data_IF_158071229759
#
_entry.id   IF_158071229759
#
_cell.length_a   1.000
_cell.length_b   1.000
_cell.length_c   1.000
_cell.angle_alpha   90.00
_cell.angle_beta   90.00
_cell.angle_gamma   90.00
#
_symmetry.space_group_name_H-M   'P 1'
#
loop_
_entity.id
_entity.type
_entity.pdbx_description
1 polymer ?
#
# COMPACT_ATOMS: atom_id res chain seq x y z
N UNK A 1 -12.74 -18.17 11.99
CA UNK A 1 -11.77 -16.77 11.90
C UNK A 1 -10.88 -16.08 11.21
N UNK A 2 -10.00 -17.30 10.83
CA UNK A 2 -8.53 -16.55 10.07
C UNK A 2 -9.21 -16.89 8.14
N UNK A 3 -10.45 -17.98 7.94
CA UNK A 3 -10.51 -17.96 6.78
C UNK A 3 -11.14 -16.85 6.42
N UNK A 4 -12.24 -16.05 7.60
CA UNK A 4 -12.62 -14.57 6.76
C UNK A 4 -11.64 -13.60 7.09
N UNK A 5 -11.08 -13.04 8.00
CA UNK A 5 -9.76 -12.15 7.77
C UNK A 5 -8.95 -12.19 7.01
N UNK A 6 -8.42 -13.16 6.08
CA UNK A 6 -8.11 -13.17 5.23
C UNK A 6 -8.59 -14.09 4.03
N UNK A 7 -9.88 -13.61 3.62
CA UNK A 7 -10.25 -14.03 2.62
C UNK A 7 -10.43 -13.31 1.68
N UNK A 8 -9.69 -11.92 1.18
CA UNK A 8 -9.97 -11.17 0.09
C UNK A 8 -8.19 -11.73 -0.42
N UNK A 9 -7.33 -12.23 0.22
CA UNK A 9 -5.49 -12.65 0.12
C UNK A 9 -6.15 -14.19 -0.59
N UNK A 10 -6.96 -14.95 0.23
CA UNK A 10 -7.20 -16.30 -0.53
C UNK A 10 -7.70 -16.45 -2.00
N UNK A 11 -8.68 -14.98 -1.93
CA UNK A 11 -9.29 -14.99 -3.03
C UNK A 11 -8.41 -14.86 -3.76
N UNK A 12 -7.44 -14.22 -3.91
CA UNK A 12 -6.33 -13.54 -4.98
C UNK A 12 -5.25 -14.84 -4.93
N UNK A 13 -5.07 -15.41 -4.36
CA UNK A 13 -4.44 -17.06 -4.41
C UNK A 13 -4.41 -17.37 -5.27
N UNK A 14 -6.28 -17.77 -5.45
CA UNK A 14 -6.87 -18.68 -6.06
C UNK A 14 -6.80 -18.39 -7.35
N UNK A 15 -6.59 -17.36 -7.91
CA UNK A 15 -6.33 -17.02 -9.71
C UNK A 15 -5.35 -17.59 -9.82
N UNK A 16 -4.30 -18.04 -9.10
CA UNK A 16 -2.52 -19.17 -10.03
C UNK A 16 -2.58 -20.46 -9.65
N UNK A 17 -4.13 -20.58 -8.90
CA UNK A 17 -3.85 -22.05 -8.28
C UNK A 17 -4.98 -23.02 -9.38
N UNK A 18 -4.88 -24.03 -9.31
CA UNK A 18 -5.65 -25.13 -9.85
C UNK A 18 -7.21 -24.99 -9.44
N UNK A 19 -8.40 -25.66 -10.38
CA UNK A 19 -9.61 -24.83 -9.46
C UNK A 19 -9.65 -26.18 -8.94
N UNK A 20 -10.67 -25.79 -7.20
CA UNK A 20 -10.89 -26.90 -6.40
C UNK A 20 -9.54 -26.77 -5.21
N UNK A 21 -8.57 -25.94 -5.51
CA UNK A 21 -7.54 -26.07 -3.71
C UNK A 21 -8.22 -25.66 -2.75
N UNK A 22 -7.86 -26.20 -1.53
CA UNK A 22 -8.49 -26.15 -0.17
C UNK A 22 -8.32 -25.13 0.48
N UNK A 23 -9.50 -24.36 0.76
CA UNK A 23 -9.33 -23.36 1.85
C UNK A 23 -8.25 -22.98 2.76
N UNK A 24 -8.01 -24.21 3.55
CA UNK A 24 -7.37 -24.51 4.79
C UNK A 24 -5.67 -24.52 3.69
N UNK A 25 -5.27 -25.24 2.71
CA UNK A 25 -4.00 -25.11 2.34
C UNK A 25 -3.34 -23.79 2.00
N UNK A 26 -4.73 -22.84 1.56
CA UNK A 26 -4.07 -21.73 1.08
C UNK A 26 -3.99 -21.02 2.87
N UNK A 27 -4.74 -21.25 3.70
CA UNK A 27 -4.13 -20.71 5.18
C UNK A 27 -3.07 -20.99 5.74
N UNK A 28 -2.71 -22.65 5.48
CA UNK A 28 -1.69 -23.22 5.77
C UNK A 28 -0.37 -22.40 5.08
N UNK A 29 -0.45 -22.26 3.91
CA UNK A 29 0.67 -21.52 3.26
C UNK A 29 1.35 -20.06 3.74
N UNK A 30 0.11 -19.34 3.55
CA UNK A 30 -0.06 -17.93 4.57
C UNK A 30 0.68 -18.22 5.34
N UNK A 31 -0.27 -18.97 6.89
CA UNK A 31 0.26 -18.71 8.31
C UNK A 31 1.43 -19.38 8.58
N UNK A 32 2.23 -20.52 7.89
CA UNK A 32 3.01 -21.23 7.80
C UNK A 32 4.29 -20.60 7.78
N UNK A 33 4.38 -19.11 6.73
CA UNK A 33 5.79 -18.66 6.63
C UNK A 33 5.83 -17.83 8.21
N UNK A 34 7.49 -17.85 8.36
CA UNK A 34 8.11 -17.48 9.20
C UNK A 34 9.08 -16.03 8.70
N UNK A 35 8.98 -14.90 9.52
CA UNK A 35 9.60 -14.22 8.83
C UNK A 35 10.60 -13.87 9.93
N UNK A 36 11.72 -13.13 9.93
CA UNK A 36 12.41 -11.88 10.99
C UNK A 36 12.99 -10.86 9.92
N UNK A 37 12.54 -9.60 10.88
CA UNK A 37 12.21 -8.36 10.75
C UNK A 37 14.24 -7.91 11.52
N UNK A 38 15.42 -7.42 10.56
CA UNK A 38 16.54 -7.29 11.31
C UNK A 38 16.86 -5.96 11.11
N UNK A 39 17.48 -5.26 12.22
CA UNK A 39 17.86 -3.74 12.25
C UNK A 39 18.80 -3.27 12.91
N UNK A 40 19.85 -3.18 12.65
CA UNK A 40 21.07 -2.28 13.83
C UNK A 40 20.66 -1.29 14.38
N UNK A 41 21.00 -0.95 15.38
CA UNK A 41 21.02 0.08 16.01
C UNK A 41 21.41 1.14 15.78
N UNK A 42 21.60 1.91 14.57
CA UNK A 42 21.83 2.45 13.43
C UNK A 42 20.87 2.81 12.80
N UNK A 43 19.92 2.27 12.51
CA UNK A 43 18.90 2.04 11.60
C UNK A 43 17.98 2.27 12.57
N UNK A 44 17.59 1.62 13.28
CA UNK A 44 16.47 1.59 14.37
C UNK A 44 16.21 3.19 15.03
N UNK A 45 17.39 3.35 15.11
CA UNK A 45 17.62 5.08 15.62
C UNK A 45 16.96 6.11 14.81
N UNK A 46 16.72 6.12 14.24
CA UNK A 46 16.23 6.93 13.38
C UNK A 46 14.11 6.68 12.86
N UNK A 47 13.52 7.59 12.52
CA UNK A 47 12.25 7.96 12.77
C UNK A 47 12.15 6.95 11.25
N UNK A 48 12.62 7.02 10.09
CA UNK A 48 12.67 5.87 9.30
C UNK A 48 12.34 4.48 9.16
N UNK A 49 13.68 4.25 9.85
CA UNK A 49 14.15 3.15 10.43
C UNK A 49 13.01 2.35 10.99
N UNK A 50 12.86 2.70 12.04
CA UNK A 50 11.20 2.27 12.88
C UNK A 50 10.16 1.88 12.24
N UNK A 51 9.93 3.40 10.88
CA UNK A 51 8.58 3.10 10.16
C UNK A 51 8.65 1.82 9.22
N UNK A 52 9.92 1.42 8.73
CA UNK A 52 10.36 0.54 8.07
C UNK A 52 9.92 -0.87 8.03
N UNK A 53 10.37 -1.16 9.82
CA UNK A 53 10.07 -2.05 10.66
C UNK A 53 9.11 -2.52 10.86
N UNK A 54 7.93 -1.04 11.26
CA UNK A 54 6.56 -1.39 11.94
C UNK A 54 5.61 -1.48 10.70
N UNK A 55 6.18 -0.94 9.20
CA UNK A 55 5.44 -1.53 8.24
C UNK A 55 5.82 -2.58 7.51
N UNK A 56 7.01 -3.48 7.51
CA UNK A 56 7.00 -4.59 6.96
C UNK A 56 6.34 -5.28 7.80
N UNK A 57 6.71 -5.56 9.75
CA UNK A 57 6.04 -5.98 10.06
C UNK A 57 4.27 -6.36 9.95
N UNK A 58 3.69 -5.45 10.64
CA UNK A 58 2.23 -5.19 10.21
C UNK A 58 1.61 -5.46 8.68
N UNK A 59 2.69 -5.19 7.39
CA UNK A 59 1.92 -5.96 6.63
C UNK A 59 2.10 -7.45 6.06
N UNK A 60 3.22 -7.92 7.10
CA UNK A 60 3.24 -9.23 7.18
C UNK A 60 2.25 -9.87 7.38
N UNK A 61 2.05 -9.69 8.87
CA UNK A 61 1.22 -9.83 10.04
C UNK A 61 -0.47 -10.15 9.40
N UNK A 62 -0.21 -9.17 8.59
CA UNK A 62 -1.93 -9.14 7.76
C UNK A 62 -1.95 -10.11 6.25
N UNK A 63 -0.69 -10.42 6.19
CA UNK A 63 -1.18 -11.09 4.96
C UNK A 63 -0.74 -13.19 5.83
N UNK A 64 -0.78 -13.27 7.27
CA UNK A 64 -1.17 -14.46 8.05
C UNK A 64 0.15 -14.44 8.55
N UNK A 65 1.58 -14.33 8.17
CA UNK A 65 2.71 -14.55 8.27
C UNK A 65 3.10 -14.51 9.88
N UNK A 66 4.13 -15.08 10.21
CA UNK A 66 4.61 -15.05 11.88
C UNK A 66 5.78 -14.41 11.50
N UNK A 67 5.61 -13.24 12.86
CA UNK A 67 6.75 -11.97 12.61
C UNK A 67 7.50 -11.92 13.66
N UNK A 68 9.17 -12.05 13.29
CA UNK A 68 10.20 -11.71 14.57
C UNK A 68 10.97 -10.46 14.28
N UNK A 69 11.28 -9.93 16.00
CA UNK A 69 11.75 -8.44 15.49
C UNK A 69 12.87 -8.88 15.89
N UNK A 70 14.31 -8.66 15.66
CA UNK A 70 15.77 -8.82 15.70
C UNK A 70 16.44 -7.33 15.62
N UNK A 71 15.79 -6.65 16.74
CA UNK A 71 16.31 -4.95 16.69
C UNK A 71 16.26 -5.04 17.97
N UNK A 72 16.97 -3.74 18.63
CA UNK A 72 16.55 -3.11 19.31
C UNK A 72 15.65 -2.77 20.06
N UNK A 73 14.71 -3.06 21.21
CA UNK A 73 13.60 -2.75 21.61
C UNK A 73 14.08 -0.74 21.53
N UNK A 74 13.36 0.15 21.22
CA UNK A 74 13.37 1.44 21.00
C UNK A 74 12.05 2.86 21.58
N UNK A 75 12.19 3.52 22.10
CA UNK A 75 11.07 4.24 22.07
C UNK A 75 10.48 4.69 20.90
N UNK A 76 9.23 4.82 20.52
CA UNK A 76 8.38 5.62 19.73
C UNK A 76 8.24 6.87 20.60
N UNK A 77 8.99 7.87 20.35
CA UNK A 77 8.98 9.02 20.29
C UNK A 77 8.08 10.24 19.21
N UNK A 78 7.53 9.16 18.43
CA UNK A 78 6.88 10.08 17.22
C UNK A 78 5.07 8.70 17.26
N UNK A 79 4.05 9.56 16.65
CA UNK A 79 2.62 8.41 16.55
C UNK A 79 3.22 7.88 15.57
N UNK A 80 3.27 6.25 15.76
CA UNK A 80 3.28 5.01 14.41
C UNK A 80 1.69 4.73 14.23
N UNK A 81 0.77 5.29 13.97
CA UNK A 81 -0.63 4.70 13.38
C UNK A 81 -0.69 3.49 13.09
N UNK A 82 -1.39 2.19 13.54
CA UNK A 82 -2.32 1.96 14.43
C UNK A 82 -1.80 1.95 15.59
N UNK A 83 -0.38 1.84 16.18
CA UNK A 83 0.22 0.95 17.07
C UNK A 83 -0.16 2.25 18.21
N UNK A 84 -0.01 1.78 19.42
CA UNK A 84 -0.44 2.56 20.52
C UNK A 84 0.97 1.75 22.40
N UNK A 85 1.13 3.00 22.72
CA UNK A 85 2.28 2.69 23.83
C UNK A 85 3.53 3.68 22.81
N UNK A 86 4.34 3.13 23.93
CA UNK A 86 6.12 4.02 23.92
C UNK A 86 7.15 3.28 23.61
N UNK A 87 7.11 2.10 23.19
CA UNK A 87 7.86 1.01 23.44
C UNK A 87 7.82 -0.02 21.87
N UNK A 88 8.79 0.36 21.06
CA UNK A 88 8.63 -0.25 19.67
C UNK A 88 7.63 -2.12 19.91
N UNK A 89 9.13 -2.66 20.72
CA UNK A 89 8.23 -4.18 20.75
C UNK A 89 7.30 -4.62 21.35
N UNK A 90 6.91 -4.11 22.57
CA UNK A 90 5.37 -3.95 23.54
C UNK A 90 4.47 -3.68 22.15
N UNK A 91 3.94 -2.46 21.41
CA UNK A 91 3.23 -1.79 20.62
C UNK A 91 3.22 -2.58 19.22
N UNK A 92 4.25 -3.23 19.08
CA UNK A 92 3.86 -3.78 17.83
C UNK A 92 3.32 -5.77 17.93
N UNK A 93 3.57 -6.10 19.28
CA UNK A 93 3.32 -7.47 19.77
C UNK A 93 1.48 -7.32 20.10
N UNK A 94 1.33 -5.86 20.96
CA UNK A 94 0.13 -5.27 21.14
C UNK A 94 -0.85 -5.38 19.42
N UNK A 95 0.08 -5.00 18.45
CA UNK A 95 -0.81 -4.40 17.39
C UNK A 95 -1.06 -5.88 17.01
N UNK A 96 0.05 -6.95 16.66
CA UNK A 96 -0.24 -8.27 16.12
C UNK A 96 -1.09 -9.68 16.81
N UNK A 97 -0.97 -9.03 18.19
CA UNK A 97 -2.62 -9.73 18.84
C UNK A 97 -3.76 -9.68 18.30
N UNK A 98 -4.21 -8.13 18.15
CA UNK A 98 -5.43 -7.13 17.77
C UNK A 98 -5.48 -7.37 16.23
N UNK A 99 -4.73 -8.32 15.59
CA UNK A 99 -5.10 -8.26 13.97
C UNK A 99 -5.43 -10.13 13.27
N UNK A 100 -4.63 -10.04 13.33
CA UNK A 100 -5.29 -11.56 12.85
C UNK A 100 -5.42 -12.67 13.31
N UNK A 101 -6.36 -13.05 13.66
CA UNK A 101 -6.47 -13.96 14.89
C UNK A 101 -5.59 -15.26 15.31
N UNK A 102 -4.39 -14.90 15.67
CA UNK A 102 -3.72 -16.51 15.91
C UNK A 102 -2.15 -16.34 14.93
N UNK A 103 -1.86 -15.14 14.50
CA UNK A 103 -1.02 -14.28 13.74
C UNK A 103 0.08 -13.63 15.35
N UNK A 104 1.14 -13.77 15.39
CA UNK A 104 1.49 -12.80 16.10
C UNK A 104 2.65 -12.10 15.62
N UNK A 105 3.15 -10.95 16.18
CA UNK A 105 4.59 -10.23 16.23
C UNK A 105 5.43 -10.52 17.55
N UNK A 106 6.27 -11.31 17.57
CA UNK A 106 7.25 -11.21 18.70
C UNK A 106 8.55 -10.23 18.62
N UNK A 107 9.22 -10.19 20.06
CA UNK A 107 10.56 -9.67 19.99
C UNK A 107 11.50 -10.72 19.72
N UNK A 108 12.57 -10.72 19.57
CA UNK A 108 13.87 -11.65 19.45
C UNK A 108 13.85 -12.93 18.18
N UNK A 109 14.47 -13.81 18.00
CA UNK A 109 14.87 -14.53 16.80
C UNK A 109 13.55 -15.62 17.27
N UNK A 110 13.38 -16.58 16.00
CA UNK A 110 12.19 -17.45 15.69
C UNK A 110 13.61 -19.04 16.94
N UNK A 111 12.14 -19.77 17.31
CA UNK A 111 13.08 -21.24 17.83
C UNK A 111 13.29 -21.75 16.61
N UNK A 112 13.43 -21.81 15.71
CA UNK A 112 13.84 -22.37 14.45
C UNK A 112 14.04 -21.88 13.50
N UNK A 113 14.87 -21.99 12.29
CA UNK A 113 15.33 -21.55 11.45
C UNK A 113 13.96 -20.37 10.64
N UNK A 114 14.50 -19.63 10.16
CA UNK A 114 13.56 -18.81 9.41
C UNK A 114 13.10 -19.13 7.99
N UNK A 115 12.03 -18.78 7.42
CA UNK A 115 12.14 -18.86 5.69
C UNK A 115 12.45 -17.38 5.14
N UNK A 116 12.38 -16.33 5.99
CA UNK A 116 13.02 -15.31 5.05
C UNK A 116 13.58 -14.15 6.21
N UNK A 117 14.65 -14.18 5.77
CA UNK A 117 15.20 -12.47 7.06
C UNK A 117 15.24 -11.69 6.25
N UNK A 118 14.93 -10.71 6.39
CA UNK A 118 14.65 -9.08 6.40
C UNK A 118 15.92 -8.00 6.94
N UNK A 119 16.21 -7.95 6.07
CA UNK A 119 17.61 -6.93 6.98
C UNK A 119 17.53 -5.64 6.23
N UNK A 120 17.34 -4.80 7.31
CA UNK A 120 17.53 -3.10 7.20
C UNK A 120 19.12 -2.80 6.79
N UNK A 121 19.31 -1.97 5.83
CA UNK A 121 20.76 -1.41 6.31
C UNK A 121 22.43 -2.73 6.06
N UNK A 122 22.98 -2.36 6.95
CA UNK A 122 24.50 -3.24 7.26
C UNK A 122 24.09 -3.55 8.39
N UNK A 123 23.56 -4.91 8.56
CA UNK A 123 23.15 -5.66 9.63
C UNK A 123 23.59 -7.17 9.58
N UNK A 124 24.14 -7.85 10.38
CA UNK A 124 24.30 -9.38 9.97
C UNK A 124 22.98 -10.34 10.04
N UNK A 125 22.88 -10.72 9.09
CA UNK A 125 21.82 -11.42 9.13
C UNK A 125 21.46 -12.82 9.61
N UNK A 126 20.40 -13.34 10.27
CA UNK A 126 20.48 -14.52 10.86
C UNK A 126 20.21 -15.46 9.58
N UNK A 127 20.12 -17.25 10.43
CA UNK A 127 19.94 -18.21 9.59
C UNK A 127 18.57 -17.71 8.99
N UNK A 128 18.39 -18.37 7.65
CA UNK A 128 16.73 -18.02 6.86
C UNK A 128 16.97 -18.66 5.95
N UNK A 129 16.27 -19.72 5.46
CA UNK A 129 16.50 -20.21 3.24
C UNK A 129 16.41 -19.14 2.70
N UNK A 130 15.64 -17.92 3.09
CA UNK A 130 16.27 -16.70 2.20
C UNK A 130 16.41 -15.44 2.79
N UNK A 131 17.70 -14.50 2.22
CA UNK A 131 18.20 -13.72 2.85
C UNK A 131 17.58 -12.32 1.85
N UNK A 132 17.11 -11.47 2.43
CA UNK A 132 17.31 -10.18 1.54
C UNK A 132 17.67 -8.95 2.38
N UNK A 133 18.48 -8.04 1.88
CA UNK A 133 18.70 -6.94 2.43
C UNK A 133 17.88 -5.84 1.34
N UNK A 134 17.54 -4.57 2.40
CA UNK A 134 16.72 -3.68 1.97
C UNK A 134 17.45 -2.11 2.35
N UNK A 135 17.89 -1.17 1.06
CA UNK A 135 18.62 0.10 1.42
C UNK A 135 17.14 0.69 1.15
N UNK A 136 17.12 2.10 1.34
CA UNK A 136 16.42 3.20 1.71
C UNK A 136 17.24 4.53 1.95
N UNK A 137 16.58 5.81 0.79
CA UNK A 137 16.87 6.74 0.80
C UNK A 137 15.53 7.75 1.03
N UNK A 138 15.63 9.06 1.10
CA UNK A 138 13.78 9.44 1.52
C UNK A 138 12.90 9.11 0.73
N UNK A 139 13.77 8.91 -1.02
CA UNK A 139 12.67 9.10 -1.87
C UNK A 139 13.04 7.59 -2.63
N UNK A 140 13.79 6.63 -2.50
CA UNK A 140 14.39 5.48 -3.11
C UNK A 140 14.40 4.44 -2.15
N UNK A 141 14.04 3.14 -2.70
CA UNK A 141 14.13 1.75 -2.10
C UNK A 141 14.70 0.80 -2.86
N UNK A 142 16.06 0.44 -2.23
CA UNK A 142 16.30 -1.01 -2.36
C UNK A 142 16.08 -2.40 -2.00
N UNK A 143 16.18 -3.56 -3.03
CA UNK A 143 16.10 -4.53 -2.99
C UNK A 143 17.35 -5.52 -2.95
N UNK A 144 18.13 -6.21 -2.31
CA UNK A 144 19.05 -7.08 -2.63
C UNK A 144 19.19 -8.24 -2.10
N UNK A 145 19.67 -9.66 -2.98
CA UNK A 145 19.86 -10.76 -2.03
C UNK A 145 21.06 -11.41 -2.47
N UNK A 146 22.19 -10.11 -2.24
CA UNK A 146 23.44 -10.58 -2.34
C UNK A 146 24.74 -10.04 -1.69
N UNK A 147 23.59 -8.46 -1.28
CA UNK A 147 24.60 -7.49 -0.60
C UNK A 147 23.76 -6.50 0.77
N UNK A 148 24.15 -6.12 1.49
CA UNK A 148 23.58 -5.17 1.81
C UNK A 148 22.89 -3.62 1.18
N UNK A 149 21.72 -2.90 1.25
CA UNK A 149 21.41 -2.23 0.58
C UNK A 149 21.98 -0.76 1.71
N UNK A 150 22.36 0.38 1.11
CA UNK A 150 22.64 1.83 2.05
C UNK A 150 21.50 1.97 2.27
N UNK A 151 21.22 2.58 3.82
CA UNK A 151 20.71 3.21 4.46
C UNK A 151 20.79 4.73 4.61
N UNK A 152 20.10 5.80 4.40
CA UNK A 152 20.43 7.00 4.41
C UNK A 152 18.93 7.38 4.43
N UNK A 153 18.03 7.38 4.84
CA UNK A 153 16.93 7.29 5.18
C UNK A 153 16.46 8.00 6.62
N UNK A 154 16.21 9.10 7.21
CA UNK A 154 16.47 9.66 8.73
C UNK A 154 15.38 9.89 9.09
N UNK A 155 14.26 10.63 8.59
CA UNK A 155 13.01 11.53 9.02
C UNK A 155 12.44 11.61 7.98
N UNK A 156 12.49 11.31 6.58
CA UNK A 156 11.53 11.48 5.69
C UNK A 156 11.28 9.57 5.54
N UNK A 157 10.46 9.51 5.64
CA UNK A 157 10.11 7.65 5.84
C UNK A 157 9.71 7.21 4.68
N UNK A 158 9.56 7.81 2.96
CA UNK A 158 8.86 7.47 1.73
C UNK A 158 10.00 6.32 1.09
N UNK A 159 10.71 6.41 1.46
CA UNK A 159 11.67 5.46 0.85
C UNK A 159 11.79 4.39 1.70
N UNK A 160 11.94 4.43 2.82
CA UNK A 160 11.71 3.24 4.19
C UNK A 160 10.88 2.26 4.04
N UNK A 161 8.94 2.75 3.18
CA UNK A 161 7.79 2.80 3.43
C UNK A 161 7.67 1.95 2.13
N UNK A 162 8.45 2.48 1.34
CA UNK A 162 8.42 1.27 -0.46
C UNK A 162 9.68 0.49 -0.20
N UNK A 163 10.71 -0.19 0.98
CA UNK A 163 11.60 -0.91 1.13
C UNK A 163 10.64 -1.92 2.38
N UNK A 164 9.82 -1.77 3.29
CA UNK A 164 9.24 -2.43 4.01
C UNK A 164 8.33 -3.36 2.76
N UNK A 165 7.44 -2.66 2.06
CA UNK A 165 6.45 -2.91 1.35
C UNK A 165 7.27 -3.62 -0.08
N UNK A 166 8.39 -3.30 -0.27
CA UNK A 166 9.16 -4.82 -0.94
C UNK A 166 9.43 -6.08 -0.44
N UNK A 167 9.76 -5.72 0.85
CA UNK A 167 10.11 -7.20 1.95
C UNK A 167 8.58 -8.06 1.98
N UNK A 168 7.33 -6.73 2.16
CA UNK A 168 6.04 -7.66 2.16
C UNK A 168 5.89 -8.56 1.05
N UNK A 169 6.27 -7.98 -0.11
CA UNK A 169 6.22 -8.46 -1.37
C UNK A 169 6.73 -10.50 -1.33
N UNK A 170 8.22 -10.22 -0.77
CA UNK A 170 8.98 -11.32 -0.95
C UNK A 170 8.36 -12.49 0.02
N UNK A 171 7.59 -12.11 1.19
CA UNK A 171 7.35 -12.60 2.23
C UNK A 171 6.19 -13.90 2.02
N UNK A 172 5.08 -12.96 0.92
CA UNK A 172 3.93 -12.91 -0.01
C UNK A 172 4.27 -14.18 -0.84
N UNK A 173 5.92 -14.07 -1.72
CA UNK A 173 6.42 -15.05 -2.37
C UNK A 173 6.66 -16.20 -1.63
N UNK A 174 6.88 -16.09 -0.88
CA UNK A 174 7.73 -17.47 -0.23
C UNK A 174 6.26 -18.31 0.60
N UNK A 175 5.36 -17.59 0.66
CA UNK A 175 3.87 -18.08 0.84
C UNK A 175 3.51 -19.33 -0.39
N UNK A 176 3.12 -18.60 -1.57
CA UNK A 176 2.67 -18.83 -2.92
C UNK A 176 4.13 -20.09 -3.02
N UNK A 177 5.30 -20.19 -2.82
CA UNK A 177 5.99 -21.20 -3.61
C UNK A 177 5.36 -22.46 -2.61
N UNK A 178 4.98 -22.17 -1.78
CA UNK A 178 4.39 -23.54 -1.49
C UNK A 178 3.52 -24.27 -1.62
N UNK A 179 2.51 -23.54 -2.55
CA UNK A 179 1.52 -24.43 -3.44
C UNK A 179 1.85 -24.34 -4.80
N UNK A 180 3.42 -24.55 -5.03
CA UNK A 180 3.52 -24.82 -6.40
C UNK A 180 3.13 -25.83 -7.22
N UNK A 181 3.08 -26.61 -6.30
CA UNK A 181 2.77 -28.39 -7.12
C UNK A 181 0.92 -28.50 -7.57
N UNK A 182 0.24 -27.25 -6.91
CA UNK A 182 -1.28 -27.10 -7.31
C UNK A 182 -1.36 -25.45 -8.64
N UNK A 183 -0.35 -25.35 -8.35
CA UNK A 183 -0.43 -24.08 -9.57
C UNK A 183 -1.25 -24.55 -10.71
N UNK A 184 -1.75 -23.30 -11.74
CA UNK A 184 -2.68 -23.71 -12.81
C UNK A 184 -1.51 -23.92 -14.03
N UNK A 185 -0.45 -23.55 -13.73
CA UNK A 185 0.85 -23.42 -15.06
C UNK A 185 2.21 -23.42 -13.56
N UNK A 186 2.90 -24.80 -13.44
CA UNK A 186 4.00 -24.59 -13.11
C UNK A 186 4.96 -23.42 -13.63
N UNK A 187 5.63 -23.71 -14.62
CA UNK A 187 6.77 -22.83 -15.53
C UNK A 187 5.73 -21.24 -14.77
N UNK A 188 4.84 -20.80 -15.58
CA UNK A 188 4.60 -19.44 -15.11
C UNK A 188 4.59 -18.92 -13.42
N UNK A 189 3.89 -19.84 -12.96
CA UNK A 189 4.21 -19.54 -11.54
C UNK A 189 5.96 -19.54 -10.77
N UNK A 190 6.19 -20.42 -11.17
CA UNK A 190 7.74 -20.39 -10.65
C UNK A 190 8.59 -18.83 -11.08
N UNK A 191 8.13 -18.61 -12.17
CA UNK A 191 8.66 -17.41 -13.01
C UNK A 191 8.24 -16.09 -12.20
N UNK A 192 6.88 -16.17 -11.81
CA UNK A 192 6.01 -14.87 -11.50
C UNK A 192 6.66 -15.10 -9.45
N UNK A 193 6.99 -16.19 -8.63
CA UNK A 193 7.15 -16.36 -7.44
C UNK A 193 8.43 -16.47 -7.07
N UNK A 194 9.17 -16.53 -7.93
CA UNK A 194 10.84 -16.84 -8.22
C UNK A 194 10.95 -15.25 -6.85
N UNK A 195 12.07 -15.48 -6.05
CA UNK A 195 12.98 -14.53 -5.11
C UNK A 195 13.24 -13.25 -5.94
N UNK A 196 13.06 -12.21 -5.41
CA UNK A 196 13.85 -11.04 -6.20
C UNK A 196 15.44 -11.32 -5.45
N UNK A 197 16.55 -10.68 -7.10
CA UNK A 197 17.77 -10.79 -6.36
C UNK A 197 17.96 -9.28 -6.43
N UNK A 198 17.48 -8.22 -7.14
CA UNK A 198 17.63 -7.27 -7.00
C UNK A 198 16.91 -5.85 -7.86
N UNK A 199 16.64 -5.35 -6.78
CA UNK A 199 15.30 -4.19 -7.79
C UNK A 199 15.61 -2.86 -6.87
N UNK A 200 15.10 -1.84 -7.88
CA UNK A 200 15.76 -0.49 -7.46
C UNK A 200 13.96 0.43 -7.57
N UNK A 201 13.41 0.68 -6.94
CA UNK A 201 12.09 1.63 -6.76
C UNK A 201 12.58 3.19 -6.14
N UNK A 202 12.59 3.77 -7.34
CA UNK A 202 12.38 5.80 -7.18
C UNK A 202 11.61 6.36 -7.11
N UNK A 203 10.87 6.74 -6.22
CA UNK A 203 9.40 7.62 -6.30
C UNK A 203 9.65 8.94 -6.65
N UNK A 204 10.65 9.25 -6.42
CA UNK A 204 11.17 10.67 -6.54
C UNK A 204 12.21 11.17 -6.75
N UNK A 205 13.17 12.11 -7.40
CA UNK A 205 14.45 12.86 -7.37
C UNK A 205 14.43 12.65 -5.63
N UNK A 206 15.78 12.55 -5.19
CA UNK A 206 16.22 12.89 -4.29
C UNK A 206 16.27 14.39 -3.98
N UNK A 207 16.35 15.44 -4.89
CA UNK A 207 16.10 16.90 -4.71
C UNK A 207 14.73 17.42 -4.37
N UNK A 208 13.71 16.01 -4.49
CA UNK A 208 12.11 16.41 -4.58
C UNK A 208 11.85 16.96 -3.16
N UNK A 209 11.09 17.95 -3.35
CA UNK A 209 10.98 18.75 -2.22
C UNK A 209 9.93 18.02 -1.34
N UNK A 210 9.63 18.22 0.46
CA UNK A 210 9.39 17.27 1.27
C UNK A 210 8.06 18.07 2.03
N UNK A 211 7.06 18.27 1.11
CA UNK A 211 5.95 18.84 1.48
C UNK A 211 5.50 18.24 2.94
N UNK A 212 5.23 19.29 3.75
CA UNK A 212 4.50 18.83 5.27
C UNK A 212 2.89 19.53 5.11
N UNK A 213 2.33 20.73 4.70
CA UNK A 213 1.29 21.14 4.46
C UNK A 213 0.53 20.35 3.73
N UNK A 214 -0.30 20.02 3.85
CA UNK A 214 -1.08 18.95 2.73
C UNK A 214 -2.42 19.57 2.57
N UNK A 215 -2.41 21.20 3.30
CA UNK A 215 -3.75 21.88 2.98
C UNK A 215 -5.26 21.03 3.12
N UNK A 216 -6.00 21.39 2.61
CA UNK A 216 -7.83 20.67 2.66
C UNK A 216 -7.38 19.52 1.78
N UNK A 217 -8.13 18.76 2.06
CA UNK A 217 -8.00 17.40 0.45
C UNK A 217 -9.27 16.77 1.08
N UNK A 218 -9.84 16.63 -0.53
CA UNK A 218 -10.78 14.86 -0.11
C UNK A 218 -10.34 13.45 0.10
N UNK A 219 -10.36 12.71 0.61
CA UNK A 219 -10.39 11.35 0.47
C UNK A 219 -11.76 10.54 0.30
N UNK A 220 -11.86 10.06 -1.02
CA UNK A 220 -13.36 9.42 -1.42
C UNK A 220 -12.65 8.03 -1.34
N UNK A 221 -13.58 7.31 -0.25
CA UNK A 221 -13.43 5.64 0.00
C UNK A 221 -12.05 5.67 1.36
N UNK A 222 -12.89 5.12 2.77
CA UNK A 222 -11.80 4.22 3.68
C UNK A 222 -11.71 2.79 3.74
N UNK A 223 -11.52 2.70 2.33
CA UNK A 223 -11.12 1.22 2.32
C UNK A 223 -9.54 1.02 2.06
N UNK A 224 -9.20 0.31 1.29
CA UNK A 224 -7.77 -0.30 1.63
C UNK A 224 -6.63 0.23 1.22
N UNK A 225 -7.15 1.49 0.35
CA UNK A 225 -5.99 2.51 -0.20
C UNK A 225 -6.20 3.55 0.05
N UNK A 226 -7.12 4.05 0.81
CA UNK A 226 -7.30 5.10 1.52
C UNK A 226 -6.55 5.11 3.12
N UNK A 227 -6.97 3.99 3.29
CA UNK A 227 -5.86 3.46 4.73
C UNK A 227 -4.48 3.60 4.53
N UNK A 228 -3.96 2.72 3.11
CA UNK A 228 -2.84 3.03 3.29
C UNK A 228 -1.97 4.37 3.08
N UNK A 229 -2.55 4.91 2.01
CA UNK A 229 -2.59 6.74 1.72
C UNK A 229 -2.31 7.03 3.30
N UNK A 230 -3.36 7.53 3.96
CA UNK A 230 -2.86 7.98 5.48
C UNK A 230 -2.25 7.62 6.43
N UNK A 231 -2.21 5.64 6.61
CA UNK A 231 -0.87 5.23 6.96
C UNK A 231 0.11 5.87 6.33
N UNK A 232 0.46 6.59 5.39
CA UNK A 232 1.90 6.91 5.12
C UNK A 232 1.72 8.48 5.40
N UNK A 233 0.63 8.93 4.96
CA UNK A 233 0.70 10.24 5.12
C UNK A 233 0.77 10.89 6.81
N UNK A 234 0.13 10.20 7.94
CA UNK A 234 0.76 10.16 9.36
C UNK A 234 1.56 9.62 9.76
N UNK A 235 2.91 9.31 8.94
CA UNK A 235 4.22 9.44 9.36
C UNK A 235 4.94 10.03 8.72
N UNK A 236 4.67 11.03 8.30
CA UNK A 236 5.37 12.36 7.89
C UNK A 236 5.70 12.85 8.75
N UNK A 237 6.96 13.46 9.24
CA UNK A 237 7.35 14.44 10.10
C UNK A 237 6.38 15.65 9.90
N UNK A 238 6.00 16.26 10.88
CA UNK A 238 5.52 17.27 11.13
C UNK A 238 4.25 17.86 10.05
N UNK A 239 3.54 16.57 9.89
CA UNK A 239 2.50 16.89 8.49
C UNK A 239 1.60 17.82 8.92
N UNK A 240 1.00 18.47 8.64
CA UNK A 240 -0.02 19.30 8.65
C UNK A 240 -1.61 19.35 7.70
N UNK A 241 -2.65 19.63 8.04
CA UNK A 241 -3.89 19.87 6.83
C UNK A 241 -4.85 18.65 7.42
N UNK A 242 -5.89 19.33 6.46
CA UNK A 242 -7.32 18.86 6.69
C UNK A 242 -7.85 17.79 5.40
N UNK A 243 -7.79 16.20 6.46
CA UNK A 243 -8.70 15.31 5.03
C UNK A 243 -9.77 15.46 5.42
N UNK A 244 -11.16 15.49 4.55
CA UNK A 244 -12.36 15.00 5.16
C UNK A 244 -12.30 13.54 4.25
N UNK A 245 -12.99 12.83 4.80
CA UNK A 245 -12.95 10.72 4.75
C UNK A 245 -14.49 10.11 4.27
N UNK A 246 -14.49 10.15 3.02
CA UNK A 246 -16.37 9.87 2.91
C UNK A 246 -15.97 8.20 2.56
N UNK A 247 -16.91 7.31 3.58
CA UNK A 247 -17.33 6.16 3.29
C UNK A 247 -18.29 5.73 4.18
N UNK A 248 -19.60 5.15 4.30
CA UNK A 248 -20.66 4.56 4.94
C UNK A 248 -20.49 3.37 5.67
N UNK A 249 -19.41 2.53 5.00
CA UNK A 249 -18.86 1.24 5.45
C UNK A 249 -18.79 1.40 6.90
N UNK A 250 -18.63 0.17 7.90
CA UNK A 250 -18.46 -0.52 9.35
C UNK A 250 -17.03 -1.60 8.50
N UNK A 251 -16.25 -1.27 9.86
CA UNK A 251 -15.09 -2.18 9.65
C UNK A 251 -15.40 -3.75 10.14
N UNK A 252 -15.25 -4.65 9.08
CA UNK A 252 -15.30 -6.01 8.80
C UNK A 252 -14.24 -6.90 8.81
N UNK A 253 -14.01 -8.09 9.57
CA UNK A 253 -13.10 -8.86 9.87
C UNK A 253 -12.24 -9.30 8.73
N UNK A 254 -12.87 -9.52 7.44
CA UNK A 254 -12.18 -9.59 6.05
C UNK A 254 -11.82 -7.84 5.83
N UNK A 255 -11.59 -6.87 6.86
CA UNK A 255 -10.85 -5.67 6.17
C UNK A 255 -9.27 -5.51 6.75
N UNK A 256 -9.24 -7.10 7.61
CA UNK A 256 -7.83 -6.85 8.64
C UNK A 256 -6.57 -7.30 7.76
N UNK A 257 -6.54 -7.90 6.77
CA UNK A 257 -5.79 -7.98 5.36
C UNK A 257 -5.25 -6.99 4.62
N UNK A 258 -5.74 -6.32 4.91
CA UNK A 258 -5.65 -4.54 3.54
C UNK A 258 -5.90 -3.69 4.13
N UNK A 259 -6.28 -2.93 5.06
CA UNK A 259 -6.42 -1.81 5.36
C UNK A 259 -5.27 -1.38 6.45
N UNK A 260 -4.28 -0.67 5.89
CA UNK A 260 -2.86 -0.53 6.57
C UNK A 260 -3.63 0.04 8.89
N UNK A 261 -4.25 0.69 8.90
CA UNK A 261 -4.61 1.43 9.96
C UNK A 261 -5.61 0.61 11.13
N UNK A 262 -6.28 -0.53 10.25
CA UNK A 262 -7.62 -0.99 10.92
C UNK A 262 -6.71 -2.05 12.16
N UNK A 263 -7.21 -2.03 13.12
CA UNK A 263 -7.19 -3.51 13.83
C UNK A 263 -8.54 -4.33 14.36
N UNK A 264 -8.41 -5.06 15.07
CA UNK A 264 -9.42 -5.96 15.06
C UNK A 264 -10.58 -5.55 16.58
N UNK A 265 -9.87 -4.96 17.28
CA UNK A 265 -10.95 -4.10 18.08
C UNK A 265 -11.51 -3.10 17.36
N UNK A 266 -11.34 -2.83 16.52
CA UNK A 266 -11.75 -1.46 15.74
C UNK A 266 -13.28 -2.35 14.69
N UNK A 267 -13.48 -3.50 14.60
CA UNK A 267 -14.17 -4.37 13.91
C UNK A 267 -15.63 -3.51 14.28
N UNK A 268 -16.93 -3.83 13.37
CA UNK A 268 -18.03 -2.88 14.01
C UNK A 268 -18.63 -1.76 13.83
N UNK A 269 -17.02 -0.77 14.02
CA UNK A 269 -16.78 0.69 13.66
C UNK A 269 -17.23 1.05 12.33
N UNK A 270 -17.81 2.57 12.23
CA UNK A 270 -17.52 3.04 11.05
C UNK A 270 -16.11 3.60 10.69
N UNK A 271 -16.04 3.28 9.38
CA UNK A 271 -14.81 3.01 9.01
C UNK A 271 -14.32 4.38 9.06
N UNK A 272 -14.72 5.14 8.96
CA UNK A 272 -14.27 6.73 8.85
C UNK A 272 -14.18 7.32 9.87
N UNK A 273 -14.90 6.90 11.07
CA UNK A 273 -15.12 7.37 12.57
C UNK A 273 -14.15 6.58 13.18
N UNK A 274 -13.24 5.84 12.54
CA UNK A 274 -12.00 4.73 13.28
C UNK A 274 -10.91 5.47 12.60
N UNK A 275 -11.07 5.83 11.27
CA UNK A 275 -9.49 6.71 10.74
C UNK A 275 -9.32 8.26 11.60
N UNK A 276 -10.71 8.81 11.77
CA UNK A 276 -10.90 10.22 12.73
C UNK A 276 -9.73 9.93 14.06
N UNK A 277 -9.56 9.19 15.02
CA UNK A 277 -8.69 9.13 15.78
C UNK A 277 -7.51 8.82 16.07
N UNK A 278 -6.91 8.84 14.84
CA UNK A 278 -5.96 9.01 14.24
C UNK A 278 -5.32 10.04 13.69
N UNK A 279 -6.26 11.21 13.30
CA UNK A 279 -5.55 12.46 12.80
C UNK A 279 -5.14 12.92 14.19
N UNK A 280 -3.98 13.78 13.69
CA UNK A 280 -3.29 14.84 14.82
C UNK A 280 -2.83 16.01 14.09
N UNK A 281 -1.73 16.14 13.23
CA UNK A 281 -1.10 17.22 12.35
C UNK A 281 -2.03 17.29 11.67
N UNK A 282 -1.97 16.15 10.64
CA UNK A 282 -3.10 16.02 9.57
C UNK A 282 -4.61 15.70 10.51
N UNK A 283 -5.41 16.74 10.13
CA UNK A 283 -6.56 16.12 11.27
C UNK A 283 -7.90 15.19 9.58
N UNK A 284 -8.31 14.27 10.26
CA UNK A 284 -9.12 13.40 9.56
C UNK A 284 -10.99 14.06 9.61
N UNK A 285 -11.51 14.38 9.28
CA UNK A 285 -12.64 14.88 9.51
C UNK A 285 -13.83 13.42 8.96
N UNK A 286 -14.54 12.91 9.18
CA UNK A 286 -15.31 11.77 9.34
C UNK A 286 -16.70 12.08 8.32
N UNK A 287 -16.96 11.92 7.29
CA UNK A 287 -17.89 12.09 6.76
C UNK A 287 -18.94 10.70 6.66
N UNK A 288 -19.18 9.84 7.15
CA UNK A 288 -20.47 8.39 7.14
C UNK A 288 -21.32 8.39 6.19
N UNK A 289 -20.69 8.94 4.95
CA UNK A 289 -22.06 9.09 4.08
C UNK A 289 -21.19 8.45 2.56
N UNK A 290 -21.98 7.47 2.08
CA UNK A 290 -21.60 6.92 0.48
C UNK A 290 -21.61 8.18 -0.57
N UNK A 291 -20.12 8.59 -1.23
CA UNK A 291 -20.01 9.55 -1.99
C UNK A 291 -20.85 9.12 -3.55
N UNK A 292 -21.28 10.22 -3.66
CA UNK A 292 -21.86 10.03 -5.49
C UNK A 292 -22.25 10.90 -6.31
N UNK A 293 -22.58 10.90 -7.20
CA UNK A 293 -22.70 12.02 -8.23
C UNK A 293 -23.63 13.49 -7.25
N UNK A 294 -23.28 14.67 -6.96
CA UNK A 294 -24.06 15.92 -6.52
C UNK A 294 -23.32 15.97 -5.41
N UNK A 295 -22.66 15.57 -5.10
CA UNK A 295 -22.17 15.55 -3.40
C UNK A 295 -20.83 16.51 -4.21
N UNK A 296 -20.23 17.89 -3.10
CA UNK A 296 -19.23 18.61 -3.37
C UNK A 296 -17.94 18.18 -2.89
N UNK A 297 -17.12 18.18 -3.98
CA UNK A 297 -15.31 17.57 -3.55
C UNK A 297 -15.06 19.32 -3.22
N UNK A 298 -13.87 19.32 -2.74
CA UNK A 298 -12.92 20.64 -2.76
C UNK A 298 -11.81 19.97 -4.22
N UNK A 299 -10.87 21.58 -4.19
CA UNK A 299 -9.92 21.19 -4.99
C UNK A 299 -8.97 20.11 -5.13
N UNK A 300 -8.79 19.62 -4.14
CA UNK A 300 -7.74 18.39 -4.23
C UNK A 300 -8.89 17.07 -3.36
N UNK A 301 -7.90 16.22 -4.58
CA UNK A 301 -9.05 14.64 -3.83
C UNK A 301 -8.19 13.39 -4.21
N UNK A 302 -8.47 12.67 -3.38
CA UNK A 302 -7.67 11.05 -3.52
C UNK A 302 -8.84 10.02 -3.61
N UNK A 303 -8.82 8.95 -4.65
CA UNK A 303 -9.53 8.48 -4.85
C UNK A 303 -9.07 7.44 -4.62
N UNK A 304 -9.58 5.92 -3.73
CA UNK A 304 -9.46 4.77 -3.64
C UNK A 304 -10.67 3.82 -3.85
N UNK A 305 -11.72 4.53 -4.26
CA UNK A 305 -12.95 3.74 -4.58
C UNK A 305 -12.84 2.48 -5.97
N UNK A 306 -13.02 1.31 -5.67
CA UNK A 306 -13.60 0.04 -6.82
C UNK A 306 -14.20 0.40 -7.93
N UNK A 307 -15.20 1.42 -7.03
CA UNK A 307 -16.94 1.58 -8.34
C UNK A 307 -15.79 2.87 -9.50
N UNK A 308 -15.99 1.99 -10.70
CA UNK A 308 -15.69 3.30 -11.69
C UNK A 308 -16.61 4.22 -11.85
N UNK A 309 -17.98 3.75 -11.41
CA UNK A 309 -18.87 5.32 -11.72
C UNK A 309 -18.84 6.11 -10.78
N UNK A 310 -18.47 5.86 -9.46
CA UNK A 310 -18.03 6.73 -8.42
C UNK A 310 -16.90 7.61 -8.83
N UNK A 311 -15.88 6.96 -9.47
CA UNK A 311 -14.40 7.76 -9.88
C UNK A 311 -15.16 9.17 -11.31
N UNK A 312 -16.17 8.47 -11.58
CA UNK A 312 -16.52 9.72 -12.85
C UNK A 312 -17.39 10.49 -12.09
N UNK A 313 -18.01 10.30 -10.77
CA UNK A 313 -18.92 11.42 -10.07
C UNK A 313 -17.57 12.14 -9.56
N UNK A 314 -16.68 11.76 -8.70
CA UNK A 314 -15.85 12.67 -8.15
C UNK A 314 -15.06 13.19 -9.41
N UNK A 315 -14.53 13.13 -10.51
CA UNK A 315 -13.88 13.76 -11.54
C UNK A 315 -15.24 15.15 -11.88
N UNK A 316 -16.13 14.32 -12.04
CA UNK A 316 -16.82 15.12 -12.63
C UNK A 316 -17.89 16.44 -11.24
N UNK A 317 -17.23 15.94 -9.94
CA UNK A 317 -17.44 17.32 -8.93
C UNK A 317 -15.96 18.32 -9.30
N UNK A 318 -15.40 18.08 -10.22
CA UNK A 318 -14.35 19.68 -10.77
C UNK A 318 -13.43 19.71 -9.81
N UNK A 319 -12.55 18.80 -9.24
CA UNK A 319 -11.73 19.21 -8.33
C UNK A 319 -10.08 19.76 -9.62
N UNK A 320 -9.48 20.54 -9.04
CA UNK A 320 -8.45 21.54 -9.96
C UNK A 320 -7.38 20.10 -9.69
N UNK A 321 -7.09 19.32 -8.75
CA UNK A 321 -6.50 18.26 -8.64
C UNK A 321 -7.11 17.03 -8.36
N UNK A 322 -6.40 15.74 -8.53
CA UNK A 322 -7.50 14.35 -8.75
C UNK A 322 -6.59 13.16 -8.51
N UNK A 323 -6.11 12.91 -7.35
CA UNK A 323 -5.27 11.44 -7.70
C UNK A 323 -5.94 10.17 -7.50
N UNK A 324 -5.70 9.27 -8.11
CA UNK A 324 -7.13 7.97 -8.38
C UNK A 324 -5.76 6.92 -8.04
N UNK A 325 -5.97 5.58 -6.77
CA UNK A 325 -5.56 4.59 -6.51
C UNK A 325 -6.06 3.47 -7.08
N UNK A 326 -5.73 2.35 -7.59
CA UNK A 326 -6.31 0.99 -8.62
C UNK A 326 -5.20 0.01 -7.74
N UNK A 327 -5.80 -1.33 -7.78
CA UNK A 327 -5.43 -1.85 -7.77
C UNK A 327 -5.92 -3.51 -8.43
N UNK A 328 -5.29 -4.37 -9.59
CA UNK A 328 -6.05 -4.99 -10.24
C UNK A 328 -4.99 -6.45 -10.13
N UNK A 329 -5.85 -7.81 -9.60
CA UNK A 329 -5.11 -8.65 -9.18
C UNK A 329 -3.87 -8.51 -8.13
N UNK A 330 -2.28 -8.64 -8.53
CA UNK A 330 -1.18 -8.39 -8.17
C UNK A 330 -0.81 -6.74 -8.19
N UNK A 331 -1.32 -6.66 -10.06
CA UNK A 331 -1.22 -5.08 -10.25
C UNK A 331 -1.48 -3.84 -9.33
N UNK A 332 -1.06 -2.78 -9.48
CA UNK A 332 -0.75 -1.65 -8.73
C UNK A 332 -0.91 -0.39 -9.85
N UNK A 333 -2.01 0.59 -9.85
CA UNK A 333 -2.26 1.68 -11.04
C UNK A 333 -2.76 2.80 -10.32
N UNK A 334 -1.74 4.03 -10.51
CA UNK A 334 -1.93 5.07 -9.83
C UNK A 334 -2.07 6.31 -10.71
N UNK A 335 -2.97 7.21 -10.79
CA UNK A 335 -2.77 8.40 -11.65
C UNK A 335 -3.10 9.70 -11.17
N UNK A 336 -2.90 10.54 -11.54
CA UNK A 336 -3.22 11.98 -11.22
C UNK A 336 -3.51 12.29 -12.71
N UNK A 337 -4.98 13.72 -12.24
CA UNK A 337 -5.94 14.08 -13.39
C UNK A 337 -5.72 15.73 -12.85
N UNK A 338 -5.71 16.30 -13.93
CA UNK A 338 -6.04 17.80 -13.64
C UNK A 338 -7.11 18.17 -14.97
N UNK A 339 -7.12 19.70 -15.20
CA UNK A 339 -7.44 19.86 -16.62
C UNK A 339 -6.67 19.60 -17.67
N UNK A 340 -5.62 19.90 -17.62
CA UNK A 340 -4.51 19.41 -18.74
C UNK A 340 -4.36 18.46 -19.09
N UNK A 341 -5.07 17.56 -18.60
CA UNK A 341 -4.67 16.07 -18.70
C UNK A 341 -6.20 15.40 -19.28
N UNK A 342 -5.31 13.84 -19.50
CA UNK A 342 -7.11 13.16 -19.45
C UNK A 342 -7.27 12.54 -18.54
N UNK A 343 -8.59 12.86 -18.35
CA UNK A 343 -9.46 12.89 -16.89
C UNK A 343 -9.83 10.95 -16.56
N UNK A 344 -9.99 10.69 -15.84
CA UNK A 344 -10.36 9.22 -14.92
C UNK A 344 -11.43 8.27 -15.71
N UNK A 345 -12.09 9.13 -16.71
CA UNK A 345 -13.11 8.28 -17.40
C UNK A 345 -12.41 8.25 -18.68
N UNK A 346 -11.47 8.95 -19.31
CA UNK A 346 -10.56 8.77 -20.34
C UNK A 346 -9.65 7.26 -20.00
N UNK A 347 -9.26 7.28 -18.96
CA UNK A 347 -8.31 5.79 -18.39
C UNK A 347 -9.36 4.84 -17.86
N UNK A 348 -10.86 4.83 -17.27
CA UNK A 348 -11.78 3.95 -17.31
C UNK A 348 -12.91 4.36 -17.94
N UNK A 349 -12.85 4.19 -19.33
CA UNK A 349 -13.97 4.27 -20.25
C UNK A 349 -15.58 3.49 -19.62
N UNK A 350 -15.30 2.35 -19.11
CA UNK A 350 -16.83 1.40 -19.30
C UNK A 350 -16.29 1.14 -17.42
N UNK A 351 -17.77 1.43 -17.43
CA UNK A 351 -18.19 1.12 -16.22
C UNK A 351 -18.63 -0.46 -16.05
N UNK A 352 -18.00 -1.32 -15.10
CA UNK A 352 -18.35 -3.01 -15.26
C UNK A 352 -19.29 -3.30 -13.94
N UNK A 353 -19.87 -4.13 -13.95
CA UNK A 353 -21.00 -4.21 -12.39
C UNK A 353 -19.80 -5.12 -11.86
N UNK A 354 -20.04 -4.97 -10.23
CA UNK A 354 -19.13 -5.60 -9.18
C UNK A 354 -19.81 -6.74 -9.46
N UNK A 355 -18.63 -7.85 -9.44
CA UNK A 355 -18.84 -8.93 -9.76
C UNK A 355 -18.76 -9.76 -8.35
N UNK A 356 -19.01 -9.10 -7.52
CA UNK A 356 -18.92 -9.67 -5.81
C UNK A 356 -17.31 -9.14 -5.48
N UNK A 357 -16.52 -10.02 -4.23
CA UNK A 357 -15.71 -9.49 -3.30
C UNK A 357 -14.23 -9.28 -4.19
N UNK A 358 -13.70 -8.17 -4.71
CA UNK A 358 -12.50 -7.86 -5.11
C UNK A 358 -11.44 -8.48 -4.08
N UNK A 359 -10.53 -9.16 -5.25
CA UNK A 359 -9.52 -9.78 -4.20
C UNK A 359 -8.33 -9.22 -3.65
N UNK A 360 -7.47 -8.79 -3.09
CA UNK A 360 -5.90 -8.37 -2.89
C UNK A 360 -5.46 -8.77 -2.23
N UNK A 361 -4.21 -8.42 -2.06
CA UNK A 361 -3.39 -8.81 -0.56
C UNK A 361 -2.92 -7.04 -0.20
N UNK A 362 -2.48 -7.26 1.30
CA UNK A 362 -2.19 -6.50 2.37
C UNK A 362 -1.04 -5.41 1.24
N UNK A 363 0.13 -5.71 0.86
CA UNK A 363 1.47 -4.84 0.54
C UNK A 363 0.81 -4.55 -0.87
N UNK A 364 0.00 -4.96 -1.86
CA UNK A 364 -0.45 -4.31 -2.93
C UNK A 364 -1.59 -3.12 -2.57
N UNK A 365 -2.29 -3.21 -1.86
CA UNK A 365 -3.19 -1.57 -1.44
C UNK A 365 -2.16 -1.24 -0.34
N UNK A 366 -1.05 -1.35 -0.09
CA UNK A 366 -0.19 -0.26 0.40
C UNK A 366 0.38 0.04 -0.64
N UNK A 367 0.70 -0.44 -1.64
CA UNK A 367 1.72 0.28 -2.63
C UNK A 367 0.95 1.06 -3.07
N UNK A 368 -0.38 0.76 -4.00
CA UNK A 368 -1.56 1.77 -4.26
C UNK A 368 -1.33 3.18 -3.52
N UNK A 369 -1.70 3.22 -2.20
CA UNK A 369 -1.79 4.25 -1.38
C UNK A 369 -0.40 4.84 -0.52
N UNK A 370 0.78 4.27 -1.00
CA UNK A 370 1.93 4.72 -1.33
C UNK A 370 2.12 5.99 -2.22
N UNK A 371 2.11 5.09 -3.26
CA UNK A 371 2.26 6.37 -4.47
C UNK A 371 1.04 6.84 -4.56
N UNK A 372 -0.19 7.26 -4.46
CA UNK A 372 -0.86 7.85 -3.92
C UNK A 372 -0.49 9.14 -3.30
N UNK A 373 -0.02 8.79 -1.78
CA UNK A 373 0.40 9.47 -1.03
C UNK A 373 1.52 10.39 -1.64
N UNK A 374 2.28 9.18 -2.68
CA UNK A 374 3.90 9.97 -3.05
C UNK A 374 2.95 11.64 -4.18
N UNK A 375 2.18 10.85 -5.25
CA UNK A 375 1.63 11.88 -5.86
C UNK A 375 1.05 13.27 -5.43
N UNK A 376 0.38 13.20 -3.64
CA UNK A 376 -0.13 14.38 -3.47
C UNK A 376 0.81 15.26 -3.06
N UNK A 377 2.26 14.38 -2.15
CA UNK A 377 2.87 14.87 -1.66
C UNK A 377 3.93 15.97 -2.97
N UNK A 378 4.36 15.46 -4.15
CA UNK A 378 4.56 15.87 -5.38
C UNK A 378 3.94 17.02 -5.57
N UNK A 379 2.44 16.92 -5.99
CA UNK A 379 1.80 17.76 -5.90
C UNK A 379 1.45 19.09 -5.41
N UNK A 380 1.62 19.06 -4.15
CA UNK A 380 1.91 20.09 -2.79
C UNK A 380 3.28 20.67 -2.89
N UNK A 381 4.05 19.95 -3.32
CA UNK A 381 5.32 20.45 -3.71
C UNK A 381 5.84 21.34 -5.15
N UNK A 382 4.77 21.40 -5.73
CA UNK A 382 4.35 22.07 -7.04
C UNK A 382 5.19 21.49 -8.15
N UNK A 383 5.34 20.41 -7.66
CA UNK A 383 6.53 19.46 -8.57
C UNK A 383 5.70 18.72 -10.28
N UNK A 384 6.19 19.33 -11.14
CA UNK A 384 5.72 19.09 -12.31
C UNK A 384 5.43 16.98 -12.04
N UNK A 385 4.54 16.62 -12.51
CA UNK A 385 4.15 15.30 -12.58
C UNK A 385 4.08 14.67 -13.91
N UNK A 386 6.03 14.44 -14.42
CA UNK A 386 6.23 13.27 -15.71
C UNK A 386 5.41 12.36 -16.11
N UNK A 387 4.74 11.42 -15.23
CA UNK A 387 4.13 10.94 -15.35
C UNK A 387 2.72 10.68 -15.03
N UNK A 388 1.76 11.04 -16.42
CA UNK A 388 0.14 10.85 -15.78
C UNK A 388 -0.26 9.72 -15.26
N UNK A 389 0.50 8.16 -15.20
CA UNK A 389 0.18 7.25 -14.66
C UNK A 389 1.51 6.32 -14.17
N UNK A 390 1.15 5.56 -12.92
CA UNK A 390 2.19 4.60 -12.85
C UNK A 390 1.06 2.91 -12.80
N UNK A 391 2.11 2.34 -13.37
CA UNK A 391 1.42 0.91 -13.16
C UNK A 391 2.61 0.21 -12.93
N UNK A 392 2.66 -0.93 -11.93
CA UNK A 392 3.58 -2.08 -11.45
C UNK A 392 3.33 -3.39 -10.77
N UNK A 393 3.95 -3.84 -11.51
CA UNK A 393 3.52 -5.18 -10.28
C UNK A 393 4.61 -5.39 -9.43
N UNK A 394 4.50 -5.68 -7.99
CA UNK A 394 5.25 -5.80 -6.42
C UNK A 394 5.68 -6.94 -6.88
N UNK A 395 5.24 -8.43 -7.49
CA UNK A 395 5.71 -9.24 -7.81
C UNK A 395 6.92 -9.38 -8.32
N UNK A 396 7.26 -8.61 -9.38
CA UNK A 396 8.48 -8.45 -10.52
C UNK A 396 9.02 -7.35 -10.09
N UNK A 397 9.04 -6.46 -8.94
CA UNK A 397 9.71 -5.36 -8.63
C UNK A 397 10.81 -4.46 -9.67
N UNK A 398 11.69 -5.89 -10.49
CA UNK A 398 12.49 -5.76 -10.93
C UNK A 398 12.02 -5.31 -12.34
N UNK A 399 10.94 -4.70 -12.69
CA UNK A 399 10.21 -4.15 -14.39
C UNK A 399 9.99 -2.88 -13.92
N UNK A 400 10.59 -2.15 -12.46
CA UNK A 400 9.90 -0.41 -12.16
C UNK A 400 10.85 0.29 -13.09
N UNK A 401 11.62 0.24 -13.64
CA UNK A 401 12.05 1.21 -14.51
C UNK A 401 10.78 1.46 -15.73
N UNK A 402 9.76 0.48 -15.86
CA UNK A 402 8.95 0.86 -17.12
C UNK A 402 7.92 1.14 -16.57
N UNK A 403 7.69 1.43 -15.59
CA UNK A 403 6.23 2.11 -14.80
C UNK A 403 6.96 3.78 -15.09
N UNK A 404 5.51 4.17 -15.50
CA UNK A 404 5.02 5.77 -16.06
C UNK A 404 4.96 5.48 -17.32
N UNK A 405 3.63 5.86 -17.87
CA UNK A 405 2.42 5.79 -18.93
C UNK A 405 1.89 7.20 -18.63
N UNK A 406 2.41 7.60 -20.54
CA UNK A 406 1.19 8.44 -20.53
C UNK A 406 -0.41 8.27 -20.74
N UNK A 407 -1.52 9.12 -20.82
CA UNK A 407 -2.80 8.70 -20.99
C UNK A 407 -3.53 9.68 -22.35
N UNK A 408 -4.39 8.75 -22.57
CA UNK A 408 -4.55 9.08 -24.15
C UNK A 408 -5.70 9.72 -23.76
N UNK A 409 -6.11 10.77 -24.37
CA UNK A 409 -7.50 11.57 -24.93
C UNK A 409 -8.62 10.20 -25.43
N UNK A 410 -10.00 10.25 -25.00
CA UNK A 410 -10.62 9.07 -25.77
C UNK A 410 -12.30 9.96 -26.13
N UNK A 411 -12.23 10.21 -27.09
CA UNK A 411 -13.57 10.42 -27.69
C UNK A 411 -15.18 9.78 -26.96
N UNK A 412 -15.38 8.83 -26.48
CA UNK A 412 -16.00 8.33 -25.64
C UNK A 412 -16.10 8.36 -24.25
N UNK A 413 -15.51 9.45 -24.16
CA UNK A 413 -15.59 9.36 -22.58
C UNK A 413 -16.68 9.78 -21.71
N UNK A 414 -16.64 8.87 -20.57
CA UNK A 414 -18.04 9.34 -19.70
C UNK A 414 -18.33 10.15 -18.91
N UNK A 415 -17.15 11.08 -18.83
CA UNK A 415 -17.00 12.33 -18.15
C UNK A 415 -17.29 13.33 -18.82
N UNK A 416 -16.58 13.42 -19.99
CA UNK A 416 -16.89 14.32 -21.38
C UNK A 416 -15.93 15.31 -20.91
N UNK A 417 -14.67 15.05 -20.24
CA UNK A 417 -13.89 16.40 -20.21
C UNK A 417 -13.24 17.16 -21.10
N UNK A 418 -12.32 18.26 -20.80
CA UNK A 418 -12.24 19.14 -22.04
C UNK A 418 -11.16 18.63 -22.93
N UNK A 419 -10.23 18.11 -22.84
CA UNK A 419 -9.61 17.56 -23.56
C UNK A 419 -10.10 15.94 -24.48
N UNK A 420 -10.94 15.20 -23.82
CA UNK A 420 -11.68 14.92 -24.96
C UNK A 420 -12.68 15.73 -25.91
N UNK A 421 -13.50 16.56 -25.29
CA UNK A 421 -14.32 17.63 -26.08
C UNK A 421 -13.30 18.08 -27.21
N UNK A 422 -12.09 18.27 -27.03
CA UNK A 422 -11.01 19.26 -27.86
C UNK A 422 -10.49 18.34 -29.18
N UNK A 423 -10.39 16.76 -28.96
CA UNK A 423 -10.13 15.64 -29.55
C UNK A 423 -11.39 15.79 -30.49
N UNK A 424 -12.59 15.84 -29.86
CA UNK A 424 -13.58 15.56 -30.72
C UNK A 424 -13.99 16.89 -31.63
N UNK A 425 -13.79 18.00 -31.59
CA UNK A 425 -13.18 19.44 -32.16
C UNK A 425 -12.59 19.62 -32.84
N UNK A 426 -11.32 18.68 -33.00
CA UNK A 426 -10.16 17.98 -33.57
C UNK A 426 -10.34 17.56 -35.05
N UNK A 427 -10.81 16.43 -34.45
CA UNK A 427 -11.67 15.47 -35.55
C UNK A 427 -12.87 15.73 -36.84
N UNK A 428 -13.47 17.29 -35.93
CA UNK A 428 -13.83 17.72 -36.99
C UNK A 428 -13.76 18.54 -37.35
N UNK A 429 -12.76 19.50 -37.70
CA UNK A 429 -12.53 20.38 -38.51
C UNK A 429 -11.78 19.62 -40.06
N UNK A 430 -12.38 20.14 -40.96
CA UNK A 430 -12.24 20.17 -42.20
C UNK A 430 -10.60 19.82 -43.04
#
# INVERSE_FOLDING_TARGET
MHAEALNRTTLLMRTELADGVAEDSLIEALTGVTAVIVAGPAVIATSAGRTAVITAALLMARSGHSVWLACPDVRLDEPQPPLAGTMLHDALSRAGDDLIPGCAIRPGLPPARADLAIVLGEASAPEADQVIWLGASDWSATLSSTAPGAWTAVDWPIGALAAAALAAGEAFKASMRRLADVARSRVAFEMTWAPSTTAEVTLAPETAARARDLGTFDMVSGGAIANAALFVLLRLPEVSGVCRTWDDDEAALSNLNRNALLLRSAVGTSKVTDLARYGRGLKIEPVPVRFQAGHALGSTVLLGVDDIPSRWAAQGAGPDWMGVGATAGFAVQVSAHDATTACVGCLHPQGGEATGPIPTASFVSFWSGLLLAVRLLRHRADEETVDAQTFFSPMRPEAWPWAGQGMSPRADCPVGCDVSRDLMRSASAP
#
